data_IF_437862199151
#
_entry.id   IF_437862199151
#
_cell.length_a   1.000
_cell.length_b   1.000
_cell.length_c   1.000
_cell.angle_alpha   90.00
_cell.angle_beta   90.00
_cell.angle_gamma   90.00
#
_symmetry.space_group_name_H-M   'P 1'
#
loop_
_entity.id
_entity.type
_entity.pdbx_description
1 polymer ?
#
# COMPACT_ATOMS: atom_id res chain seq x y z
N UNK A 1 -7.86 -21.91 -9.68
CA UNK A 1 -8.43 -23.22 -8.89
C UNK A 1 -9.64 -23.66 -10.30
N UNK A 2 -9.74 -24.86 -10.39
CA UNK A 2 -10.66 -25.06 -11.81
C UNK A 2 -11.56 -25.91 -10.52
N UNK A 3 -11.09 -26.15 -9.46
CA UNK A 3 -12.14 -27.04 -8.89
C UNK A 3 -12.27 -27.51 -7.30
N UNK A 4 -13.24 -27.33 -6.52
CA UNK A 4 -13.30 -27.52 -5.19
C UNK A 4 -12.09 -28.09 -4.40
N UNK A 5 -11.58 -29.13 -4.63
CA UNK A 5 -10.70 -30.15 -4.00
C UNK A 5 -9.58 -29.27 -4.34
N UNK A 6 -9.06 -28.40 -5.70
CA UNK A 6 -8.16 -27.82 -5.95
C UNK A 6 -7.78 -26.23 -4.91
N UNK A 7 -9.25 -26.03 -4.93
CA UNK A 7 -9.38 -24.64 -3.83
C UNK A 7 -8.80 -25.18 -2.06
N UNK A 8 -9.80 -26.27 -1.96
CA UNK A 8 -9.06 -26.56 -0.55
C UNK A 8 -7.45 -27.15 -0.50
N UNK A 9 -7.23 -27.58 -1.44
CA UNK A 9 -5.28 -27.87 -1.54
C UNK A 9 -4.51 -26.38 -1.50
N UNK A 10 -5.31 -25.38 -2.22
CA UNK A 10 -4.62 -24.33 -2.36
C UNK A 10 -4.96 -23.33 -0.74
N UNK A 11 -5.82 -23.21 -0.50
CA UNK A 11 -5.78 -22.78 0.70
C UNK A 11 -5.48 -23.47 2.65
N UNK A 12 -4.90 -24.68 1.48
CA UNK A 12 -3.72 -25.15 2.77
C UNK A 12 -2.60 -24.70 2.67
N UNK A 13 -2.29 -24.32 1.66
CA UNK A 13 -0.69 -23.77 1.01
C UNK A 13 -0.46 -22.47 1.90
N UNK A 14 -1.73 -21.25 1.31
CA UNK A 14 -1.74 -20.56 2.11
C UNK A 14 -1.88 -20.22 3.26
N UNK A 15 -2.50 -20.71 4.24
CA UNK A 15 -3.43 -20.62 5.32
C UNK A 15 -4.74 -19.90 5.41
N UNK A 16 -5.50 -20.34 6.53
CA UNK A 16 -6.79 -19.31 6.82
C UNK A 16 -6.38 -18.46 7.48
N UNK A 17 -7.14 -17.24 7.03
CA UNK A 17 -8.27 -17.20 5.93
C UNK A 17 -7.88 -17.33 5.15
N UNK A 18 -8.93 -17.59 3.90
CA UNK A 18 -8.24 -17.40 2.61
C UNK A 18 -9.69 -16.09 1.57
N UNK A 19 -9.33 -15.13 0.60
CA UNK A 19 -10.52 -14.91 0.08
C UNK A 19 -10.79 -15.52 -1.13
N UNK A 20 -12.05 -15.19 -2.03
CA UNK A 20 -12.16 -16.33 -2.81
C UNK A 20 -12.78 -15.17 -3.73
N UNK A 21 -12.43 -15.81 -5.17
CA UNK A 21 -12.79 -14.19 -6.03
C UNK A 21 -13.00 -15.05 -7.15
N UNK A 22 -14.10 -15.00 -8.13
CA UNK A 22 -14.75 -15.74 -9.14
C UNK A 22 -13.92 -15.30 -10.11
N UNK A 23 -13.40 -15.73 -11.51
CA UNK A 23 -12.21 -15.54 -12.50
C UNK A 23 -13.41 -14.39 -13.43
N UNK A 24 -14.88 -15.17 -13.63
CA UNK A 24 -15.16 -13.98 -14.65
C UNK A 24 -16.62 -13.88 -14.15
N UNK A 25 -16.94 -13.46 -12.92
CA UNK A 25 -18.10 -13.18 -12.27
C UNK A 25 -18.47 -11.76 -12.42
N UNK A 26 -19.59 -11.27 -12.76
CA UNK A 26 -20.20 -9.89 -12.99
C UNK A 26 -21.80 -9.78 -11.45
N UNK A 27 -21.05 -8.85 -10.85
CA UNK A 27 -21.70 -8.67 -9.28
C UNK A 27 -21.06 -9.16 -8.06
N UNK A 28 -19.67 -9.75 -7.98
CA UNK A 28 -19.83 -10.22 -7.00
C UNK A 28 -19.79 -11.06 -6.49
N UNK A 29 -20.76 -12.45 -7.45
CA UNK A 29 -21.05 -13.92 -6.66
C UNK A 29 -20.02 -14.93 -6.53
N UNK A 30 -19.62 -15.34 -5.98
CA UNK A 30 -18.71 -16.06 -5.65
C UNK A 30 -17.48 -15.90 -4.97
N UNK A 31 -17.87 -14.33 -4.96
CA UNK A 31 -16.52 -13.67 -4.04
C UNK A 31 -16.72 -13.80 -2.58
N UNK A 32 -15.69 -13.91 -1.38
CA UNK A 32 -16.29 -14.08 -0.24
C UNK A 32 -14.62 -14.09 0.62
N UNK A 33 -15.20 -14.60 2.47
CA UNK A 33 -14.21 -15.02 3.16
C UNK A 33 -14.36 -16.33 3.93
N UNK A 34 -13.52 -17.09 4.04
CA UNK A 34 -13.47 -18.69 4.49
C UNK A 34 -12.36 -18.96 5.48
N UNK A 35 -12.87 -18.84 6.78
CA UNK A 35 -11.80 -18.93 8.05
C UNK A 35 -12.04 -20.38 8.25
N UNK A 36 -12.33 -21.08 7.95
CA UNK A 36 -12.07 -22.58 7.62
C UNK A 36 -12.07 -23.59 6.34
N UNK A 37 -11.71 -24.66 6.28
CA UNK A 37 -12.06 -25.23 5.27
C UNK A 37 -13.81 -25.91 5.07
N UNK A 38 -14.47 -25.35 5.53
CA UNK A 38 -15.71 -26.10 5.56
C UNK A 38 -16.73 -24.61 4.75
N UNK A 39 -16.20 -23.47 5.19
CA UNK A 39 -16.46 -21.97 4.75
C UNK A 39 -16.35 -22.26 2.86
N UNK A 40 -14.86 -22.14 2.88
CA UNK A 40 -14.48 -22.52 1.48
C UNK A 40 -14.85 -23.51 0.34
N UNK A 41 -15.46 -24.85 1.47
CA UNK A 41 -16.17 -25.81 0.27
C UNK A 41 -17.43 -25.16 -0.50
N UNK A 42 -18.53 -24.94 0.70
CA UNK A 42 -19.25 -24.02 0.66
C UNK A 42 -19.39 -23.09 -0.51
N UNK A 43 -18.19 -21.81 -0.60
CA UNK A 43 -17.77 -20.75 -0.93
C UNK A 43 -17.55 -21.27 -2.44
N UNK A 44 -16.57 -22.03 -2.90
CA UNK A 44 -16.07 -22.60 -4.05
C UNK A 44 -17.02 -23.42 -4.65
N UNK A 45 -18.11 -24.35 -3.97
CA UNK A 45 -19.01 -24.99 -4.80
C UNK A 45 -20.12 -24.37 -5.34
N UNK A 46 -20.46 -22.85 -4.98
CA UNK A 46 -20.80 -21.86 -5.29
C UNK A 46 -20.49 -21.30 -6.13
N UNK A 47 -19.12 -20.82 -6.23
CA UNK A 47 -18.35 -19.99 -7.63
C UNK A 47 -18.39 -20.70 -8.25
N UNK A 48 -18.06 -22.08 -8.37
CA UNK A 48 -17.39 -22.95 -9.42
C UNK A 48 -18.82 -23.81 -10.39
N UNK A 49 -20.19 -23.40 -9.98
CA UNK A 49 -20.79 -23.40 -10.45
C UNK A 49 -21.20 -22.13 -11.35
N UNK A 50 -20.76 -21.35 -11.01
CA UNK A 50 -21.21 -20.23 -12.41
C UNK A 50 -19.43 -19.76 -13.54
N UNK A 51 -18.86 -19.62 -12.64
CA UNK A 51 -17.51 -20.00 -13.12
C UNK A 51 -16.72 -21.10 -13.39
N UNK A 52 -15.96 -21.05 -14.46
CA UNK A 52 -14.77 -21.96 -14.81
C UNK A 52 -13.19 -22.37 -13.51
N UNK A 53 -13.66 -20.56 -12.97
CA UNK A 53 -12.08 -20.59 -12.20
C UNK A 53 -12.44 -20.02 -11.20
N UNK A 54 -11.49 -19.76 -10.21
CA UNK A 54 -11.66 -19.41 -8.88
C UNK A 54 -10.39 -18.86 -8.30
N UNK A 55 -9.73 -17.70 -7.71
CA UNK A 55 -8.92 -17.04 -7.31
C UNK A 55 -8.78 -17.67 -5.87
N UNK A 56 -8.12 -17.90 -5.39
CA UNK A 56 -7.98 -18.47 -3.52
C UNK A 56 -6.46 -17.48 -3.68
N UNK A 57 -7.10 -16.47 -2.24
CA UNK A 57 -5.49 -15.52 -1.98
C UNK A 57 -5.55 -15.08 -0.52
N UNK A 58 -4.53 -15.17 0.01
CA UNK A 58 -4.30 -15.65 1.66
C UNK A 58 -5.10 -14.11 1.94
N UNK A 59 -6.55 -13.96 2.89
CA UNK A 59 -6.64 -12.83 3.33
C UNK A 59 -5.51 -12.13 4.29
N UNK A 60 -5.34 -10.82 4.23
CA UNK A 60 -4.17 -10.38 4.72
C UNK A 60 -5.17 -8.97 5.56
N UNK A 61 -6.82 -9.28 6.36
CA UNK A 61 -7.54 -8.44 6.96
C UNK A 61 -6.62 -8.79 8.48
N UNK A 62 -6.86 -7.36 8.75
CA UNK A 62 -6.23 -6.85 10.22
C UNK A 62 -4.70 -6.71 10.18
N UNK A 63 -3.98 -6.64 8.91
CA UNK A 63 -2.77 -6.39 9.06
C UNK A 63 -1.98 -5.01 9.07
N UNK A 64 -1.35 -4.52 9.43
CA UNK A 64 -0.97 -2.95 9.16
C UNK A 64 -0.83 -3.00 7.90
N UNK A 65 -1.14 -1.79 7.29
CA UNK A 65 -0.71 -1.12 6.09
C UNK A 65 -0.05 -0.42 5.89
N UNK A 66 1.57 -0.81 5.86
CA UNK A 66 2.55 0.75 5.67
C UNK A 66 2.96 1.37 4.79
N UNK A 67 3.43 2.45 4.19
CA UNK A 67 3.97 3.26 2.91
C UNK A 67 5.08 3.68 3.43
N UNK A 68 5.65 3.92 1.92
CA UNK A 68 7.13 4.57 1.82
C UNK A 68 6.75 5.62 0.70
N UNK A 69 7.32 6.29 0.50
CA UNK A 69 7.41 7.18 -0.23
C UNK A 69 9.05 7.18 -1.16
N UNK A 70 9.37 6.96 -2.27
CA UNK A 70 10.78 6.65 -2.46
C UNK A 70 11.31 7.55 -3.72
N UNK A 71 12.28 8.33 -3.61
CA UNK A 71 12.47 8.94 -5.07
C UNK A 71 14.21 8.27 -5.61
N UNK A 72 14.33 7.77 -6.63
CA UNK A 72 15.68 8.08 -7.71
C UNK A 72 15.63 8.57 -8.54
N UNK A 73 17.08 8.55 -9.00
CA UNK A 73 17.34 9.38 -10.29
C UNK A 73 18.07 8.46 -10.94
N UNK A 74 18.56 8.87 -11.87
CA UNK A 74 19.05 8.32 -13.27
C UNK A 74 20.32 7.69 -12.87
N UNK A 75 21.43 8.16 -11.71
CA UNK A 75 22.40 8.11 -11.49
C UNK A 75 22.22 6.82 -9.94
N UNK A 76 20.88 6.23 -9.51
CA UNK A 76 20.99 5.45 -8.78
C UNK A 76 20.96 5.99 -7.73
N UNK A 77 21.01 7.27 -7.31
CA UNK A 77 20.47 8.02 -6.03
C UNK A 77 19.58 7.53 -5.80
N UNK A 78 19.26 7.44 -4.60
CA UNK A 78 17.81 6.58 -4.14
C UNK A 78 17.76 6.89 -2.44
N UNK A 79 16.50 7.79 -2.18
CA UNK A 79 16.33 7.88 -0.81
C UNK A 79 14.97 7.75 -0.80
N UNK A 80 14.27 7.35 0.87
CA UNK A 80 12.84 7.39 1.39
C UNK A 80 12.68 8.58 1.77
N UNK A 81 11.20 8.98 1.24
CA UNK A 81 11.07 10.31 1.95
C UNK A 81 10.27 10.55 2.93
N UNK A 82 9.28 9.15 2.84
CA UNK A 82 8.59 9.36 4.07
C UNK A 82 8.27 8.22 4.40
N UNK A 83 7.67 7.70 5.58
CA UNK A 83 7.09 6.35 5.85
C UNK A 83 5.74 6.77 6.44
N UNK A 84 4.59 6.15 6.03
CA UNK A 84 3.52 6.55 6.57
C UNK A 84 2.27 4.71 6.67
N UNK A 85 1.92 5.03 7.72
CA UNK A 85 0.64 3.81 7.77
C UNK A 85 -0.80 4.33 8.35
N UNK A 86 -1.78 3.52 7.40
CA UNK A 86 -2.84 3.73 7.42
C UNK A 86 -3.39 2.90 9.07
N UNK A 87 -4.49 3.99 9.42
CA UNK A 87 -5.21 3.53 10.79
C UNK A 87 -6.31 2.86 10.80
N UNK A 88 -6.64 2.70 9.48
CA UNK A 88 -7.94 2.27 8.85
C UNK A 88 -7.55 0.85 8.31
N UNK A 89 -8.69 0.05 8.35
CA UNK A 89 -8.10 -1.53 8.09
C UNK A 89 -7.76 -1.49 6.74
N UNK A 90 -6.98 -2.64 6.80
CA UNK A 90 -6.30 -2.70 5.13
C UNK A 90 -7.28 -2.98 4.19
N UNK A 91 -7.33 -2.52 3.08
CA UNK A 91 -8.32 -2.88 1.95
C UNK A 91 -9.23 -1.39 1.79
N UNK A 92 -8.69 -0.28 2.98
CA UNK A 92 -9.47 1.25 2.28
C UNK A 92 -8.34 1.85 1.67
N UNK A 93 -8.75 2.53 0.52
CA UNK A 93 -7.37 3.08 -0.47
C UNK A 93 -6.62 4.80 0.67
N UNK A 94 -5.55 4.37 0.65
CA UNK A 94 -4.95 5.88 1.14
C UNK A 94 -5.31 7.28 1.11
N UNK A 95 -6.27 7.35 -0.14
CA UNK A 95 -6.62 9.15 -0.20
C UNK A 95 -7.84 8.84 0.45
N UNK A 96 -8.73 7.85 1.16
CA UNK A 96 -9.57 8.13 1.68
C UNK A 96 -9.90 7.59 3.39
N UNK A 97 -8.41 6.92 3.70
CA UNK A 97 -8.30 6.38 4.94
C UNK A 97 -7.48 7.87 5.89
N UNK A 98 -7.56 7.50 6.98
CA UNK A 98 -6.80 8.14 8.16
C UNK A 98 -5.23 7.82 7.75
N UNK A 99 -4.05 8.32 7.67
CA UNK A 99 -2.98 8.19 7.61
C UNK A 99 -1.83 8.77 8.56
N UNK A 100 -1.11 8.23 8.66
CA UNK A 100 -0.01 8.93 9.92
C UNK A 100 1.43 8.62 9.45
N UNK A 101 1.98 10.26 9.49
CA UNK A 101 3.31 10.11 8.99
C UNK A 101 4.00 11.25 9.80
N UNK A 102 5.21 10.48 10.66
CA UNK A 102 5.78 8.81 10.14
C UNK A 102 4.89 8.07 11.11
N UNK A 103 4.80 6.54 10.16
CA UNK A 103 4.51 5.35 10.92
C UNK A 103 4.88 5.27 12.36
N UNK A 104 3.47 5.20 13.30
CA UNK A 104 4.07 5.16 15.14
C UNK A 104 4.06 3.91 15.61
N UNK A 105 3.63 2.86 14.92
CA UNK A 105 3.27 1.60 15.53
C UNK A 105 4.45 0.34 14.62
N UNK A 106 5.84 1.11 13.83
CA UNK A 106 6.71 0.18 13.74
C UNK A 106 7.80 0.43 14.64
N UNK A 107 8.41 -1.01 15.23
CA UNK A 107 9.62 -0.96 15.18
C UNK A 107 11.17 -0.54 14.82
N UNK A 108 11.93 0.24 14.99
CA UNK A 108 13.40 0.46 14.26
C UNK A 108 13.71 -0.59 13.22
N UNK A 109 13.12 -1.83 14.20
CA UNK A 109 13.78 -3.39 12.80
C UNK A 109 12.60 -3.19 12.09
N UNK A 110 11.60 -2.86 12.12
CA UNK A 110 10.29 -3.02 11.15
C UNK A 110 10.43 -1.93 10.10
N UNK A 111 10.80 -1.21 10.61
CA UNK A 111 10.93 0.53 9.79
C UNK A 111 12.43 0.36 8.82
N UNK A 112 13.35 -0.34 9.34
CA UNK A 112 14.80 -0.69 8.30
C UNK A 112 14.41 -1.57 7.65
N UNK A 113 13.78 -2.79 8.04
CA UNK A 113 13.61 -3.85 7.37
C UNK A 113 12.47 -3.17 5.93
N UNK A 114 11.58 -2.52 6.38
CA UNK A 114 10.58 -2.31 4.61
C UNK A 114 11.31 -1.02 3.95
N UNK A 115 11.91 0.00 4.67
CA UNK A 115 12.89 0.83 4.13
C UNK A 115 13.97 0.00 2.96
N UNK A 116 14.70 -0.82 3.53
CA UNK A 116 15.36 -1.53 2.64
C UNK A 116 14.59 -2.17 1.31
N UNK A 117 13.58 -2.55 1.72
CA UNK A 117 12.94 -3.68 0.56
C UNK A 117 12.51 -2.54 -0.11
N UNK A 118 12.17 -1.41 0.23
CA UNK A 118 11.38 -0.54 -0.90
C UNK A 118 12.90 0.25 -1.87
N UNK A 119 13.70 0.42 -1.19
CA UNK A 119 14.85 1.06 -2.21
C UNK A 119 15.45 -0.42 -2.57
N UNK A 120 15.36 -1.30 -2.04
CA UNK A 120 15.69 -3.04 -3.52
C UNK A 120 14.62 -2.40 -4.06
N UNK A 121 13.45 -2.80 -4.13
CA UNK A 121 12.49 -2.98 -5.53
C UNK A 121 12.49 -1.88 -6.20
N UNK A 122 12.65 -0.35 -5.92
CA UNK A 122 13.00 0.82 -6.78
C UNK A 122 13.93 0.64 -7.73
N UNK A 123 14.78 0.24 -7.48
CA UNK A 123 16.19 -0.18 -7.78
C UNK A 123 15.92 -1.57 -9.08
N UNK A 124 15.45 -2.44 -8.54
CA UNK A 124 14.84 -3.74 -9.15
C UNK A 124 14.37 -2.95 -10.96
N UNK A 125 13.21 -2.31 -10.20
CA UNK A 125 12.47 -1.99 -11.33
C UNK A 125 12.68 -0.52 -12.30
N UNK A 126 14.35 -0.09 -11.93
CA UNK A 126 15.04 0.87 -12.29
C UNK A 126 13.93 1.94 -12.71
N UNK A 127 13.11 2.55 -11.59
CA UNK A 127 12.31 3.67 -11.58
C UNK A 127 12.92 4.93 -11.25
N UNK A 128 13.00 5.64 -12.20
CA UNK A 128 13.13 7.26 -12.38
C UNK A 128 12.40 7.86 -11.79
N UNK A 129 12.63 8.76 -10.86
CA UNK A 129 11.36 9.99 -10.26
C UNK A 129 10.66 9.40 -8.88
N UNK A 130 9.62 9.62 -8.66
CA UNK A 130 8.64 9.32 -7.74
C UNK A 130 8.34 8.06 -7.22
N UNK A 131 7.89 7.06 -6.32
CA UNK A 131 7.36 6.00 -6.58
C UNK A 131 6.91 5.83 -5.20
N UNK A 132 6.22 5.07 -5.07
CA UNK A 132 4.68 4.67 -3.64
C UNK A 132 4.98 2.90 -3.58
N UNK A 133 5.21 2.58 -2.56
CA UNK A 133 5.35 1.02 -2.22
C UNK A 133 4.43 0.65 -0.98
N UNK A 134 3.75 0.01 -0.82
CA UNK A 134 2.51 -0.78 0.17
C UNK A 134 2.95 -1.51 0.48
N UNK A 135 2.87 -1.88 1.65
CA UNK A 135 2.96 -3.25 1.94
C UNK A 135 1.95 -3.67 3.13
N UNK A 136 1.64 -5.00 3.45
CA UNK A 136 1.15 -5.63 4.46
C UNK A 136 2.02 -5.92 5.37
N UNK A 137 1.79 -5.40 6.68
CA UNK A 137 3.03 -5.97 7.58
C UNK A 137 2.28 -6.53 9.14
N UNK A 138 2.47 -7.88 9.25
CA UNK A 138 1.39 -8.94 10.29
C UNK A 138 2.26 -8.08 11.65
N UNK A 139 0.61 -7.94 12.34
CA UNK A 139 0.62 -7.47 13.58
C UNK A 139 1.16 -7.54 14.42
N UNK A 140 1.95 -9.17 14.48
CA UNK A 140 2.48 -9.88 15.20
C UNK A 140 3.67 -10.49 15.18
N UNK A 141 4.02 -10.33 13.72
CA UNK A 141 5.45 -11.10 13.58
C UNK A 141 6.27 -9.85 12.64
N UNK A 142 7.65 -10.21 11.52
CA UNK A 142 7.95 -9.45 11.34
C UNK A 142 7.63 -9.86 9.28
N UNK A 143 6.56 -10.91 9.58
CA UNK A 143 6.73 -10.95 8.16
C UNK A 143 5.37 -10.21 7.15
N UNK A 144 5.63 -9.89 5.77
CA UNK A 144 5.66 -8.53 5.36
C UNK A 144 5.35 -9.42 3.77
N UNK A 145 4.16 -8.22 2.96
CA UNK A 145 4.40 -8.99 1.39
C UNK A 145 4.18 -7.52 1.00
N UNK A 146 4.76 -7.20 -0.10
CA UNK A 146 4.24 -6.08 -1.20
C UNK A 146 3.19 -5.91 -1.39
N UNK A 147 2.25 -5.26 -1.47
CA UNK A 147 0.49 -5.03 -1.63
C UNK A 147 0.65 -4.67 -3.17
N UNK A 148 1.43 -3.52 -3.43
CA UNK A 148 1.50 -2.83 -4.17
C UNK A 148 2.50 -1.70 -4.88
N UNK A 149 2.83 -1.44 -5.87
CA UNK A 149 4.40 -0.49 -6.26
C UNK A 149 3.73 0.57 -7.51
N UNK A 150 3.53 1.82 -7.13
CA UNK A 150 3.36 2.66 -7.98
C UNK A 150 4.38 3.87 -8.05
N UNK A 151 4.62 3.96 -9.93
CA UNK A 151 6.02 4.59 -10.09
C UNK A 151 5.58 5.72 -10.48
N UNK A 152 4.64 6.68 -9.58
CA UNK A 152 3.82 7.88 -10.47
C UNK A 152 3.94 8.42 -9.11
N UNK A 153 3.52 10.14 -9.09
CA UNK A 153 3.20 11.12 -8.08
C UNK A 153 1.48 10.91 -7.41
N UNK A 154 1.12 10.53 -6.78
CA UNK A 154 -0.43 10.12 -6.18
C UNK A 154 -0.85 11.43 -4.76
N UNK A 155 -1.93 10.94 -4.15
CA UNK A 155 -2.64 11.88 -3.39
C UNK A 155 -1.72 11.47 -2.42
N UNK A 156 -1.03 10.10 -1.99
CA UNK A 156 0.19 9.97 -0.70
C UNK A 156 1.16 10.65 -1.17
N UNK A 157 1.65 11.29 -2.21
CA UNK A 157 2.64 12.25 -2.69
C UNK A 157 2.26 13.85 -2.04
N UNK A 158 1.28 13.81 -2.07
CA UNK A 158 1.15 15.09 -1.53
C UNK A 158 0.99 15.45 0.33
N UNK A 159 0.77 14.06 0.62
CA UNK A 159 0.41 14.42 1.97
C UNK A 159 1.89 14.64 2.90
N UNK A 160 2.79 13.57 1.49
CA UNK A 160 4.06 13.42 2.42
C UNK A 160 5.22 14.32 1.62
N UNK A 161 5.15 15.25 1.27
CA UNK A 161 5.40 16.75 0.56
C UNK A 161 4.97 17.45 2.04
N UNK A 162 3.64 17.58 2.67
CA UNK A 162 3.05 18.28 3.45
C UNK A 162 3.86 18.28 4.53
N UNK A 163 3.97 16.84 5.01
CA UNK A 163 4.42 16.12 6.35
C UNK A 163 5.41 16.66 6.69
N UNK A 164 6.79 16.41 5.25
CA UNK A 164 7.89 16.53 5.47
C UNK A 164 8.68 17.91 4.74
N UNK A 165 7.73 18.26 4.42
CA UNK A 165 8.83 19.73 3.54
C UNK A 165 8.93 19.02 2.55
N UNK A 166 9.67 18.19 2.24
CA UNK A 166 10.15 17.83 0.88
C UNK A 166 9.06 17.80 -0.26
N UNK A 167 9.65 19.09 -1.58
CA UNK A 167 8.82 18.70 -2.44
C UNK A 167 8.62 18.26 -3.00
N UNK A 168 7.93 17.15 -3.33
CA UNK A 168 7.88 15.69 -4.65
C UNK A 168 8.18 15.82 -5.40
N UNK A 169 6.92 16.50 -5.81
CA UNK A 169 6.24 17.37 -7.02
C UNK A 169 7.29 17.99 -7.87
N UNK A 170 8.11 18.69 -7.43
CA UNK A 170 8.76 19.69 -8.12
C UNK A 170 10.41 18.39 -8.36
N UNK A 171 11.01 17.78 -6.93
CA UNK A 171 12.11 17.04 -6.98
C UNK A 171 11.86 15.78 -8.52
N UNK A 172 10.23 15.21 -8.46
CA UNK A 172 9.79 14.32 -9.69
C UNK A 172 10.29 14.83 -10.64
N UNK A 173 9.69 16.21 -11.01
CA UNK A 173 10.06 16.98 -12.40
C UNK A 173 11.65 17.05 -12.69
N UNK A 174 12.38 17.77 -11.59
CA UNK A 174 13.74 17.70 -11.98
C UNK A 174 14.26 16.26 -12.44
N UNK A 175 14.00 15.29 -11.77
CA UNK A 175 14.42 13.55 -12.00
C UNK A 175 14.42 13.39 -13.44
N UNK A 176 12.91 13.59 -14.02
CA UNK A 176 12.49 13.60 -14.94
C UNK A 176 13.58 14.17 -16.26
N UNK A 177 13.70 15.37 -15.69
CA UNK A 177 14.64 16.02 -16.45
C UNK A 177 16.43 15.89 -16.74
N UNK A 178 16.49 14.88 -15.73
CA UNK A 178 17.98 13.75 -15.53
C UNK A 178 18.96 14.97 -14.93
N UNK A 179 18.50 15.43 -13.77
CA UNK A 179 19.22 16.16 -12.90
C UNK A 179 19.44 15.29 -11.47
N UNK A 180 20.52 15.07 -11.15
CA UNK A 180 20.63 13.88 -10.12
C UNK A 180 20.17 14.49 -9.29
N UNK A 181 19.63 13.57 -7.40
CA UNK A 181 19.77 14.13 -6.65
C UNK A 181 19.80 14.81 -5.61
N UNK A 182 21.44 14.95 -5.59
CA UNK A 182 22.36 15.90 -5.25
C UNK A 182 22.69 17.15 -5.73
N UNK A 183 22.31 17.22 -7.20
CA UNK A 183 22.60 18.47 -7.70
C UNK A 183 21.19 19.11 -7.76
N UNK A 184 19.77 18.00 -6.95
CA UNK A 184 18.50 19.22 -6.84
C UNK A 184 18.79 20.20 -5.57
N UNK A 185 18.42 21.00 -5.57
CA UNK A 185 18.12 21.89 -4.17
C UNK A 185 16.91 22.03 -3.57
N UNK A 186 16.79 21.40 -2.02
CA UNK A 186 15.66 21.69 -1.43
C UNK A 186 14.88 23.13 -1.96
N UNK A 187 13.69 22.91 -2.54
CA UNK A 187 13.08 24.33 -2.74
C UNK A 187 12.26 24.87 -1.32
N UNK A 188 12.31 24.19 -0.67
CA UNK A 188 11.68 24.51 1.24
C UNK A 188 12.49 25.20 2.07
N UNK A 189 13.73 24.28 1.80
CA UNK A 189 14.32 24.56 3.01
C UNK A 189 15.61 25.50 2.66
N UNK A 190 15.92 25.69 0.92
CA UNK A 190 16.77 26.45 0.59
C UNK A 190 18.41 26.35 0.36
N UNK A 191 18.49 24.97 1.71
CA UNK A 191 20.10 24.87 1.96
C UNK A 191 20.39 23.72 1.77
N UNK A 192 19.50 22.85 1.92
CA UNK A 192 19.82 21.04 1.86
C UNK A 192 19.31 20.64 -0.13
N UNK A 193 20.27 19.66 -0.32
CA UNK A 193 19.86 18.59 -1.46
C UNK A 193 18.84 17.99 -1.09
N UNK A 194 18.00 17.51 -2.44
CA UNK A 194 17.04 16.45 -2.51
C UNK A 194 17.51 14.97 -1.54
N UNK A 195 18.63 15.07 -1.80
CA UNK A 195 19.44 13.85 -1.40
C UNK A 195 19.59 13.94 -0.13
N UNK A 196 18.43 13.95 0.62
CA UNK A 196 18.64 14.33 2.44
C UNK A 196 17.39 13.17 2.35
N UNK A 197 17.26 12.13 3.12
CA UNK A 197 15.83 11.83 3.93
C UNK A 197 15.05 13.21 5.02
N UNK A 198 14.36 13.20 4.62
CA UNK A 198 13.77 13.94 5.83
C UNK A 198 13.81 13.34 6.87
N UNK A 199 13.60 13.72 8.51
CA UNK A 199 13.45 13.59 9.76
C UNK A 199 12.89 14.36 10.79
N UNK A 200 11.24 13.54 11.16
CA UNK A 200 10.53 14.34 11.21
C UNK A 200 10.54 13.79 13.04
N UNK A 201 10.56 15.59 13.92
CA UNK A 201 10.28 15.36 15.29
C UNK A 201 8.89 15.18 15.88
N UNK A 202 7.77 15.42 14.77
CA UNK A 202 6.41 15.46 15.10
C UNK A 202 5.87 14.31 14.26
N UNK A 203 4.45 13.80 14.38
CA UNK A 203 3.59 13.06 13.40
C UNK A 203 2.82 14.20 12.92
N UNK A 204 2.03 13.85 11.68
CA UNK A 204 1.19 14.42 10.66
C UNK A 204 -0.43 13.67 10.92
N UNK A 205 -1.47 13.91 10.82
CA UNK A 205 -2.03 12.74 10.98
C UNK A 205 -3.45 13.48 9.56
N UNK A 206 -3.21 12.78 8.81
CA UNK A 206 -4.43 12.94 7.79
C UNK A 206 -5.78 12.31 7.79
N UNK A 207 -6.74 13.22 8.10
CA UNK A 207 -7.87 12.48 8.61
C UNK A 207 -9.14 13.21 7.35
N UNK A 208 -9.53 12.28 6.34
CA UNK A 208 -10.47 12.79 5.27
C UNK A 208 -11.93 13.23 5.80
N UNK A 209 -12.21 14.41 5.40
CA UNK A 209 -13.68 15.15 5.52
C UNK A 209 -14.75 15.04 3.97
N UNK A 210 -15.69 13.97 4.45
CA UNK A 210 -16.45 13.53 3.61
C UNK A 210 -17.98 14.50 3.72
N UNK A 211 -18.21 14.87 2.74
CA UNK A 211 -19.67 16.01 2.81
C UNK A 211 -20.68 15.04 2.17
N UNK A 212 -21.24 14.41 3.14
CA UNK A 212 -22.20 13.44 3.32
C UNK A 212 -23.65 13.64 3.45
N UNK A 213 -23.43 15.03 3.33
CA UNK A 213 -24.90 15.93 3.49
C UNK A 213 -25.26 16.25 2.30
N UNK A 214 -24.38 16.43 1.05
CA UNK A 214 -24.57 16.70 -0.49
C UNK A 214 -25.13 15.25 -1.12
N UNK A 215 -25.33 14.34 0.12
CA UNK A 215 -25.73 13.12 -1.18
C UNK A 215 -26.91 12.10 -0.33
N UNK A 216 -27.87 11.89 -0.52
CA UNK A 216 -28.56 11.64 0.55
C UNK A 216 -29.29 10.16 0.32
N UNK A 217 -27.86 9.70 -0.54
CA UNK A 217 -28.61 8.23 -0.34
C UNK A 217 -27.26 7.76 -0.03
N UNK A 218 -26.55 8.15 0.96
CA UNK A 218 -25.06 6.96 1.08
C UNK A 218 -24.77 6.87 2.83
N UNK A 219 -24.15 6.02 2.44
CA UNK A 219 -24.17 5.33 3.95
C UNK A 219 -23.30 6.25 4.59
N UNK A 220 -23.91 6.67 6.09
CA UNK A 220 -22.64 7.34 7.33
C UNK A 220 -21.54 6.60 7.62
N UNK A 221 -21.60 5.03 6.96
CA UNK A 221 -20.64 4.03 8.00
C UNK A 221 -19.22 4.60 6.87
N UNK A 222 -18.29 5.11 7.39
CA UNK A 222 -17.04 5.06 6.14
C UNK A 222 -16.24 4.03 6.79
N UNK A 223 -15.35 3.15 5.32
CA UNK A 223 -14.84 2.09 5.64
C UNK A 223 -15.11 0.68 4.62
N UNK A 224 -14.67 -0.13 4.18
CA UNK A 224 -14.86 -0.60 3.91
C UNK A 224 -15.75 -1.77 4.29
N UNK A 225 -16.98 -2.28 3.11
CA UNK A 225 -17.95 -2.75 3.70
C UNK A 225 -17.57 -4.46 3.46
#
# INVERSE_FOLDING_TARGET
>A
VYSVDESLAAAEKLGYPVMTRAAFSLGGLGSGFANNPHELKILATQALAHSSQLIIDKSLKGWKEIEYEVVRDAFDNCITVCNMENVDPLGIHTGESIVIAPSQTLSNREYNMLRTTAIKVIRHFGVIGECNIQYALNPHSEEYYIIEVNARLSRSSALASKATGYPLAYVAAKLALGVPLPEIKNSVTGTTTACFEPSLDYCVVKVPRWDLXXFXRVSTRIGSS
#
